data_IF_493316453916
#
_entry.id   IF_493316453916
#
_cell.length_a   1.000
_cell.length_b   1.000
_cell.length_c   1.000
_cell.angle_alpha   90.00
_cell.angle_beta   90.00
_cell.angle_gamma   90.00
#
_symmetry.space_group_name_H-M   'P 1'
#
loop_
_entity.id
_entity.type
_entity.pdbx_description
1 polymer ?
#
# COMPACT_ATOMS: atom_id res chain seq x y z
N UNK A 1 21.73 -9.93 -11.10
CA UNK A 1 22.91 -10.56 -10.79
C UNK A 1 23.26 -11.96 -10.61
N UNK A 2 22.45 -12.17 -9.29
CA UNK A 2 22.74 -13.34 -8.99
C UNK A 2 21.72 -14.18 -9.31
N UNK A 3 20.47 -14.32 -9.95
CA UNK A 3 19.74 -15.21 -10.48
C UNK A 3 20.22 -15.17 -11.96
N UNK A 4 21.08 -14.22 -12.62
CA UNK A 4 21.81 -14.35 -14.01
C UNK A 4 22.92 -15.49 -13.89
N UNK A 5 23.93 -15.39 -12.57
CA UNK A 5 24.73 -16.03 -12.23
C UNK A 5 24.44 -17.88 -12.13
N UNK A 6 23.12 -17.56 -11.28
CA UNK A 6 22.73 -18.75 -10.66
C UNK A 6 22.13 -19.67 -12.04
N UNK A 7 21.20 -18.97 -13.07
CA UNK A 7 20.42 -19.79 -14.11
C UNK A 7 20.78 -18.98 -15.38
N UNK A 8 21.73 -18.14 -15.63
CA UNK A 8 21.93 -17.30 -17.06
C UNK A 8 21.00 -16.92 -17.41
N UNK A 9 20.79 -17.25 -18.76
CA UNK A 9 19.34 -16.73 -19.71
C UNK A 9 17.94 -17.68 -19.38
N UNK A 10 18.22 -18.82 -18.85
CA UNK A 10 17.34 -19.86 -18.82
C UNK A 10 15.98 -19.09 -17.55
N UNK A 11 14.64 -19.04 -18.79
CA UNK A 11 13.97 -17.88 -18.22
C UNK A 11 13.41 -18.72 -17.06
N UNK A 12 13.24 -19.94 -17.01
CA UNK A 12 12.65 -21.35 -15.95
C UNK A 12 13.18 -20.74 -14.42
N UNK A 13 14.50 -21.04 -14.25
CA UNK A 13 15.01 -20.59 -12.80
C UNK A 13 14.42 -18.66 -12.28
N UNK A 14 14.32 -18.13 -13.19
CA UNK A 14 13.69 -17.04 -12.61
C UNK A 14 12.39 -16.77 -12.52
N UNK A 15 11.45 -17.45 -13.23
CA UNK A 15 10.24 -17.52 -12.81
C UNK A 15 10.21 -18.58 -11.74
N UNK A 16 10.44 -19.58 -11.16
CA UNK A 16 10.62 -20.04 -10.23
C UNK A 16 11.08 -19.23 -8.99
N UNK A 17 11.93 -18.64 -9.12
CA UNK A 17 12.55 -17.59 -8.07
C UNK A 17 10.94 -16.65 -7.50
N UNK A 18 10.45 -15.94 -8.52
CA UNK A 18 9.18 -15.30 -8.47
C UNK A 18 8.17 -16.00 -7.87
N UNK A 19 8.00 -17.39 -8.37
CA UNK A 19 6.76 -18.11 -7.74
C UNK A 19 7.36 -18.40 -6.56
N UNK A 20 8.28 -18.68 -5.77
CA UNK A 20 8.56 -19.12 -4.69
C UNK A 20 8.81 -17.23 -3.89
N UNK A 21 9.11 -16.13 -4.03
CA UNK A 21 8.68 -15.60 -3.69
C UNK A 21 7.39 -14.73 -3.62
N UNK A 22 6.22 -15.51 -4.06
CA UNK A 22 5.07 -15.08 -3.79
C UNK A 22 4.22 -16.06 -3.32
N UNK A 23 4.90 -17.47 -3.41
CA UNK A 23 4.39 -18.65 -2.17
C UNK A 23 4.40 -17.79 -1.04
N UNK A 24 5.69 -17.34 -0.92
CA UNK A 24 6.19 -17.23 0.52
C UNK A 24 5.50 -15.62 1.09
N UNK A 25 4.79 -14.81 0.55
CA UNK A 25 4.19 -13.66 -0.20
C UNK A 25 2.85 -14.09 0.82
N UNK A 26 2.25 -14.85 0.10
CA UNK A 26 0.62 -15.51 0.52
C UNK A 26 0.92 -16.31 1.72
N UNK A 27 1.95 -16.73 2.37
CA UNK A 27 2.05 -17.33 3.29
C UNK A 27 2.07 -16.56 4.59
N UNK A 28 2.97 -15.93 4.23
CA UNK A 28 3.05 -14.12 5.17
C UNK A 28 2.05 -13.57 5.51
N UNK A 29 1.36 -13.27 4.56
CA UNK A 29 0.29 -12.24 4.45
C UNK A 29 -1.32 -12.99 4.99
N UNK A 30 -0.92 -14.58 5.07
CA UNK A 30 -2.28 -14.89 5.87
C UNK A 30 -1.68 -15.11 7.44
N UNK A 31 -0.72 -15.61 7.37
CA UNK A 31 -0.03 -15.28 9.26
C UNK A 31 -0.41 -13.85 9.62
N UNK A 32 0.44 -13.04 9.20
CA UNK A 32 -0.04 -11.49 9.07
C UNK A 32 -1.80 -11.29 10.14
N UNK A 33 -2.02 -11.54 9.05
CA UNK A 33 -3.64 -11.02 9.13
C UNK A 33 -4.15 -12.45 10.08
N UNK A 34 -3.52 -13.49 10.28
CA UNK A 34 -4.47 -14.52 10.96
C UNK A 34 -4.27 -14.04 12.84
N UNK A 35 -3.07 -13.47 13.06
CA UNK A 35 -2.55 -12.99 14.08
C UNK A 35 -2.64 -11.72 14.46
N UNK A 36 -3.38 -10.50 13.74
CA UNK A 36 -3.64 -9.92 14.26
C UNK A 36 -5.13 -9.60 14.17
N UNK A 37 -6.13 -10.41 13.35
CA UNK A 37 -7.72 -10.42 13.56
C UNK A 37 -7.94 -11.86 14.00
N UNK A 38 -7.37 -12.65 14.28
CA UNK A 38 -8.65 -14.02 14.83
C UNK A 38 -9.05 -14.69 14.07
N UNK A 39 -9.41 -14.44 12.71
CA UNK A 39 -10.39 -14.67 11.88
C UNK A 39 -10.16 -15.69 10.71
N UNK A 40 -9.84 -16.60 11.31
CA UNK A 40 -9.30 -17.94 10.09
C UNK A 40 -9.82 -18.15 8.97
N UNK A 41 -10.93 -18.03 8.34
CA UNK A 41 -11.62 -18.23 7.50
C UNK A 41 -11.46 -16.94 6.47
N UNK A 42 -11.70 -16.02 7.19
CA UNK A 42 -11.54 -14.68 6.28
C UNK A 42 -9.81 -14.79 5.55
N UNK A 43 -9.34 -14.10 6.31
CA UNK A 43 -7.58 -14.39 6.26
C UNK A 43 -7.39 -15.24 5.39
N UNK A 44 -8.02 -16.73 5.28
CA UNK A 44 -7.81 -18.19 4.44
C UNK A 44 -8.69 -17.42 3.09
N UNK A 45 -9.44 -17.35 2.67
CA UNK A 45 -10.22 -16.73 1.81
C UNK A 45 -9.38 -15.54 1.13
N UNK A 46 -8.71 -14.08 1.76
CA UNK A 46 -8.10 -12.91 1.61
C UNK A 46 -6.61 -13.37 1.26
N UNK A 47 -6.28 -14.58 1.46
CA UNK A 47 -5.07 -15.11 1.40
C UNK A 47 -5.22 -16.33 0.14
N UNK A 48 -6.40 -16.37 -0.31
CA UNK A 48 -6.71 -17.41 -1.77
C UNK A 48 -6.92 -16.48 -2.52
N UNK A 49 -7.56 -15.47 -2.62
CA UNK A 49 -7.75 -14.21 -3.18
C UNK A 49 -6.28 -13.91 -3.44
N UNK A 50 -5.32 -13.64 -2.84
CA UNK A 50 -4.04 -12.84 -3.57
C UNK A 50 -3.05 -14.04 -3.94
N UNK A 51 -3.54 -15.16 -3.74
CA UNK A 51 -2.75 -16.43 -4.69
C UNK A 51 -3.17 -16.37 -5.86
N UNK A 52 -4.71 -16.27 -6.28
CA UNK A 52 -5.07 -16.77 -7.42
C UNK A 52 -5.59 -16.28 -8.28
N UNK A 53 -5.46 -14.31 -7.55
CA UNK A 53 -5.82 -13.73 -8.52
C UNK A 53 -5.45 -12.66 -9.46
N UNK A 54 -5.94 -12.88 -10.85
CA UNK A 54 -5.40 -12.51 -12.19
C UNK A 54 -4.87 -11.45 -12.22
N UNK A 55 -5.48 -10.55 -11.07
CA UNK A 55 -4.16 -8.93 -11.14
C UNK A 55 -2.63 -9.06 -10.80
N UNK A 56 -2.46 -10.25 -9.95
CA UNK A 56 -1.19 -11.13 -9.63
C UNK A 56 -0.43 -11.72 -11.11
N UNK A 57 -0.92 -11.97 -11.67
CA UNK A 57 -0.29 -12.48 -12.64
C UNK A 57 0.83 -11.76 -13.22
N UNK A 58 0.99 -10.71 -13.57
CA UNK A 58 2.00 -9.69 -14.16
C UNK A 58 3.51 -9.82 -13.50
N UNK A 59 2.91 -9.80 -11.90
CA UNK A 59 4.33 -9.49 -11.02
C UNK A 59 5.12 -11.06 -11.00
N UNK A 60 4.29 -11.64 -10.79
CA UNK A 60 4.68 -13.44 -10.49
C UNK A 60 5.19 -13.71 -12.44
N UNK A 61 4.03 -13.67 -13.47
CA UNK A 61 5.06 -14.20 -15.04
C UNK A 61 6.12 -13.34 -15.16
N UNK A 62 6.24 -11.80 -15.34
CA UNK A 62 7.26 -11.20 -15.27
C UNK A 62 8.37 -10.92 -15.10
N UNK A 63 9.27 -11.76 -15.13
CA UNK A 63 10.72 -11.53 -14.82
C UNK A 63 11.49 -10.32 -14.02
N UNK A 64 11.10 -9.39 -15.00
CA UNK A 64 11.49 -7.77 -14.65
C UNK A 64 10.73 -7.12 -13.07
N UNK A 65 9.87 -7.86 -12.88
CA UNK A 65 8.85 -7.66 -11.66
C UNK A 65 9.60 -8.27 -10.46
N UNK A 66 10.37 -8.83 -10.45
CA UNK A 66 11.18 -9.70 -8.96
C UNK A 66 11.02 -8.34 -7.87
N UNK A 67 11.36 -6.93 -8.42
CA UNK A 67 11.58 -6.30 -7.45
C UNK A 67 10.03 -5.59 -6.68
N UNK A 68 8.68 -6.26 -7.62
CA UNK A 68 7.22 -6.06 -6.84
C UNK A 68 7.00 -7.10 -6.18
N UNK A 69 7.58 -8.29 -6.30
CA UNK A 69 7.04 -9.43 -5.66
C UNK A 69 8.37 -9.81 -4.03
N UNK A 70 9.61 -9.17 -4.09
CA UNK A 70 10.39 -9.06 -3.00
C UNK A 70 10.00 -7.67 -2.07
N UNK A 71 9.66 -6.54 -3.09
CA UNK A 71 9.28 -5.27 -1.66
C UNK A 71 7.97 -5.70 -1.20
N UNK A 72 7.51 -6.64 -1.53
CA UNK A 72 6.17 -7.19 -0.85
C UNK A 72 6.21 -8.32 0.16
N UNK A 73 7.08 -8.90 0.37
CA UNK A 73 8.05 -9.39 1.12
C UNK A 73 8.56 -8.95 2.25
N UNK A 74 9.32 -7.85 1.81
CA UNK A 74 9.95 -6.97 3.05
C UNK A 74 8.16 -6.45 3.71
N UNK A 75 7.76 -5.70 2.58
CA UNK A 75 6.33 -5.16 3.34
C UNK A 75 5.32 -6.00 4.39
N UNK A 76 5.35 -7.22 4.18
CA UNK A 76 5.02 -8.09 5.35
C UNK A 76 5.31 -8.39 6.33
N UNK A 77 6.90 -8.49 6.03
CA UNK A 77 7.98 -8.56 6.89
C UNK A 77 8.05 -7.54 8.03
N UNK A 78 8.03 -6.72 7.83
CA UNK A 78 7.95 -5.55 8.16
C UNK A 78 6.47 -4.91 9.25
N UNK A 79 5.29 -5.42 8.66
CA UNK A 79 4.05 -5.71 9.19
C UNK A 79 4.40 -7.04 10.65
N UNK A 80 4.80 -7.62 10.33
CA UNK A 80 5.16 -8.96 10.65
C UNK A 80 5.47 -8.96 11.84
N UNK A 81 6.92 -8.17 12.17
CA UNK A 81 7.65 -7.66 12.97
C UNK A 81 7.22 -6.56 13.78
N UNK A 82 6.55 -5.41 13.29
CA UNK A 82 5.44 -4.30 13.94
C UNK A 82 4.34 -4.87 14.66
N UNK A 83 4.06 -6.06 13.93
CA UNK A 83 2.98 -6.69 15.47
C UNK A 83 3.74 -7.32 16.37
N UNK A 84 4.65 -8.28 16.59
CA UNK A 84 5.29 -8.66 17.30
C UNK A 84 5.76 -7.56 18.44
N UNK A 85 6.47 -6.55 17.61
CA UNK A 85 7.04 -4.96 18.80
C UNK A 85 5.83 -4.76 19.49
N UNK A 86 4.42 -4.25 18.59
CA UNK A 86 3.18 -4.08 19.08
C UNK A 86 3.21 -4.99 20.58
N UNK A 87 2.71 -6.25 20.37
CA UNK A 87 2.86 -7.11 21.70
C UNK A 87 4.39 -7.11 22.69
N UNK A 88 5.11 -6.70 22.32
CA UNK A 88 6.01 -7.21 23.20
C UNK A 88 6.87 -5.96 24.17
N UNK A 89 6.93 -4.73 22.98
CA UNK A 89 7.87 -3.61 23.04
C UNK A 89 9.21 -3.56 23.18
N UNK A 90 9.49 -4.94 22.90
CA UNK A 90 10.76 -5.20 22.30
C UNK A 90 11.75 -4.45 21.45
N UNK A 91 13.29 -3.94 21.27
CA UNK A 91 13.69 -2.99 20.74
C UNK A 91 14.36 -4.17 19.51
N UNK A 92 14.76 -5.30 19.73
CA UNK A 92 15.45 -6.49 19.26
C UNK A 92 13.93 -6.20 18.28
N UNK A 93 12.89 -6.44 17.93
CA UNK A 93 11.99 -6.47 17.71
C UNK A 93 11.28 -5.01 16.90
N UNK A 94 11.42 -4.33 16.95
CA UNK A 94 11.74 -2.84 16.00
C UNK A 94 13.13 -2.75 15.75
N UNK A 95 14.10 -3.25 15.55
CA UNK A 95 15.51 -3.04 14.69
C UNK A 95 14.66 -4.52 13.38
N UNK A 96 14.11 -5.04 13.58
CA UNK A 96 13.38 -5.90 12.63
C UNK A 96 12.80 -4.91 12.24
N UNK A 97 11.65 -4.60 11.96
CA UNK A 97 11.15 -3.25 11.40
C UNK A 97 11.85 -2.59 10.87
N UNK A 98 12.99 -1.99 11.53
CA UNK A 98 13.75 -1.61 10.39
C UNK A 98 15.02 -1.59 9.14
N UNK A 99 15.01 -2.87 9.67
CA UNK A 99 15.52 -3.55 8.68
C UNK A 99 15.23 -3.92 7.57
N UNK A 100 13.60 -4.84 8.06
CA UNK A 100 12.75 -4.93 6.74
C UNK A 100 12.15 -3.98 5.64
N UNK A 101 11.83 -2.75 6.59
CA UNK A 101 11.60 -1.99 6.06
C UNK A 101 12.27 -0.92 5.04
N UNK A 102 13.59 -0.96 5.43
CA UNK A 102 15.06 -0.62 4.97
C UNK A 102 15.38 -1.60 3.35
N UNK A 103 15.04 -3.00 3.62
CA UNK A 103 15.14 -3.73 2.65
C UNK A 103 14.68 -3.34 1.52
N UNK A 104 12.88 -3.33 2.12
CA UNK A 104 12.14 -2.76 1.29
C UNK A 104 12.06 -1.39 0.35
N UNK A 105 12.56 -0.50 1.31
CA UNK A 105 12.56 1.03 0.70
C UNK A 105 13.90 0.77 -0.56
N UNK A 106 14.81 -0.24 -0.36
CA UNK A 106 15.74 -0.50 -1.30
C UNK A 106 15.49 -1.54 -2.76
N UNK A 107 14.39 -2.73 -2.31
CA UNK A 107 14.19 -3.26 -3.17
C UNK A 107 13.07 -2.48 -4.17
N UNK A 108 12.32 -1.50 -3.65
CA UNK A 108 11.27 -0.14 -4.35
C UNK A 108 10.68 0.52 -3.62
N UNK A 109 10.84 1.90 -3.80
CA UNK A 109 10.58 3.17 -3.56
C UNK A 109 9.24 3.05 -3.19
N UNK A 110 8.61 2.18 -3.53
CA UNK A 110 6.80 2.49 -3.16
C UNK A 110 6.33 2.32 -1.94
N UNK A 111 7.23 1.46 -0.80
CA UNK A 111 7.16 1.42 0.32
C UNK A 111 7.38 2.24 1.29
N UNK A 112 7.25 4.01 0.35
CA UNK A 112 7.40 5.23 1.48
C UNK A 112 5.65 5.29 2.07
N UNK A 113 4.98 4.26 1.53
CA UNK A 113 3.58 4.61 2.49
C UNK A 113 3.43 4.01 3.28
N UNK A 114 4.56 3.05 3.53
CA UNK A 114 4.16 2.13 4.77
C UNK A 114 4.30 2.39 6.29
N UNK A 115 4.84 3.22 6.66
CA UNK A 115 4.57 4.17 8.03
C UNK A 115 2.96 4.37 8.48
N UNK A 116 2.41 5.16 7.21
CA UNK A 116 0.81 5.72 7.28
C UNK A 116 0.51 4.30 7.74
N UNK A 117 0.78 3.30 6.84
CA UNK A 117 -0.19 1.60 7.02
C UNK A 117 -0.09 1.39 8.10
N UNK A 118 1.50 1.54 8.61
CA UNK A 118 1.37 0.77 10.28
C UNK A 118 0.25 1.76 11.51
N UNK A 119 0.57 2.95 11.39
CA UNK A 119 -0.44 3.88 12.07
C UNK A 119 -2.05 3.46 11.76
N UNK A 120 -2.13 3.28 10.25
CA UNK A 120 -3.60 2.62 10.28
C UNK A 120 -3.91 1.16 11.24
N UNK A 121 -2.78 0.14 11.29
CA UNK A 121 -3.13 -0.88 11.90
C UNK A 121 -3.00 -0.56 13.37
N UNK A 122 -2.46 0.40 13.63
CA UNK A 122 -2.31 0.84 15.47
C UNK A 122 -3.42 1.26 15.81
N UNK A 123 -4.52 1.51 15.03
CA UNK A 123 -6.27 2.21 15.45
C UNK A 123 -7.11 0.82 14.72
N UNK A 124 -7.37 -0.09 13.87
CA UNK A 124 -7.33 -1.68 13.44
C UNK A 124 -6.62 -2.09 12.76
N UNK A 125 -5.93 -3.69 12.86
CA UNK A 125 -6.72 -4.14 14.19
C UNK A 125 -5.96 -4.42 15.70
N UNK A 126 -5.19 -3.73 15.53
CA UNK A 126 -3.99 -4.06 16.79
C UNK A 126 -4.46 -3.30 18.00
N UNK A 127 -5.53 -1.98 17.41
CA UNK A 127 -6.08 -1.35 18.93
C UNK A 127 -5.23 -0.51 19.94
N UNK A 128 -4.49 -0.17 19.25
CA UNK A 128 -3.05 1.00 20.19
C UNK A 128 -4.04 2.34 20.13
N UNK A 129 -4.89 2.62 19.46
CA UNK A 129 -5.36 4.11 19.40
C UNK A 129 -6.79 3.57 19.31
N UNK A 130 -7.14 4.27 20.55
CA UNK A 130 -8.97 3.72 20.74
C UNK A 130 -9.47 5.59 20.68
N UNK A 131 -10.59 4.99 19.61
CA UNK A 131 -11.20 6.21 19.40
C UNK A 131 -12.45 6.18 19.74
N UNK A 132 -12.24 6.35 21.69
CA UNK A 132 -13.90 6.59 22.44
C UNK A 132 -14.94 7.26 21.97
N UNK A 133 -16.22 6.48 22.26
CA UNK A 133 -17.00 6.74 21.96
C UNK A 133 -17.69 7.96 23.01
N UNK A 134 -18.10 9.24 22.73
CA UNK A 134 -18.12 9.68 23.31
C UNK A 134 -19.52 9.67 23.86
N UNK A 135 -20.02 9.50 25.31
CA UNK A 135 -20.73 9.95 26.20
C UNK A 135 -21.04 11.49 27.16
N UNK A 136 -21.93 11.66 27.05
CA UNK A 136 -22.18 13.24 26.66
C UNK A 136 -21.99 13.63 28.26
N UNK A 137 -20.81 13.59 28.56
CA UNK A 137 -20.24 14.19 29.68
C UNK A 137 -19.06 15.64 29.49
N UNK A 138 -19.56 16.48 29.44
CA UNK A 138 -18.48 17.42 29.01
C UNK A 138 -16.72 17.83 29.71
N UNK A 139 -17.28 17.44 30.74
CA UNK A 139 -15.91 17.12 31.46
C UNK A 139 -14.71 15.75 31.21
N UNK A 140 -16.10 15.00 31.08
CA UNK A 140 -15.06 13.28 30.52
C UNK A 140 -14.54 13.82 29.33
N UNK A 141 -15.19 14.14 28.21
CA UNK A 141 -14.93 14.52 26.62
C UNK A 141 -13.66 15.46 27.11
N UNK A 142 -12.96 16.09 27.70
CA UNK A 142 -12.31 16.70 27.36
C UNK A 142 -10.63 16.01 27.99
N UNK A 143 -10.70 15.53 29.03
CA UNK A 143 -9.45 14.38 29.48
C UNK A 143 -9.56 13.36 28.50
N UNK A 144 -10.56 12.80 27.72
CA UNK A 144 -10.47 11.94 26.70
C UNK A 144 -9.83 11.81 25.61
N UNK A 145 -10.07 13.30 25.10
CA UNK A 145 -9.71 13.99 23.99
C UNK A 145 -8.06 14.09 24.01
N UNK A 146 -7.53 14.57 25.64
CA UNK A 146 -6.35 14.90 25.52
C UNK A 146 -5.15 13.50 25.47
N UNK A 147 -5.72 12.09 26.40
CA UNK A 147 -5.64 11.01 26.08
C UNK A 147 -5.19 10.25 24.37
N UNK A 148 -6.21 10.71 24.12
CA UNK A 148 -6.17 9.82 22.78
C UNK A 148 -5.14 10.62 21.88
N UNK A 149 -5.17 11.86 22.17
CA UNK A 149 -4.10 12.66 21.68
C UNK A 149 -2.31 12.13 21.88
N UNK A 150 -2.02 11.91 23.21
CA UNK A 150 -0.82 11.92 24.03
C UNK A 150 -0.60 10.17 23.57
N UNK A 151 -1.56 9.56 22.88
CA UNK A 151 -1.22 7.93 22.27
C UNK A 151 -0.84 8.56 21.11
N UNK A 152 -1.69 8.82 20.30
CA UNK A 152 -1.36 9.60 19.10
C UNK A 152 -0.07 10.06 18.45
N UNK A 153 0.27 10.71 19.40
CA UNK A 153 1.52 11.39 19.49
C UNK A 153 3.17 10.69 19.63
N UNK A 154 2.83 9.50 20.74
CA UNK A 154 3.84 8.59 20.63
C UNK A 154 3.72 7.69 20.15
N UNK A 155 2.79 7.64 19.42
CA UNK A 155 2.72 6.93 18.42
C UNK A 155 3.41 7.59 16.92
N UNK A 156 3.19 8.54 16.86
CA UNK A 156 3.80 9.58 15.83
C UNK A 156 5.17 9.08 15.40
N UNK A 157 6.05 9.72 17.35
CA UNK A 157 7.15 9.30 17.18
C UNK A 157 7.84 8.31 17.28
N UNK A 158 7.28 7.08 17.65
CA UNK A 158 7.73 5.29 17.27
C UNK A 158 7.60 5.53 15.66
N UNK A 159 7.11 6.09 14.79
CA UNK A 159 7.44 5.63 13.61
C UNK A 159 8.32 7.16 12.86
N UNK A 160 9.52 7.68 13.65
CA UNK A 160 9.77 8.85 13.18
C UNK A 160 11.13 8.28 12.74
N UNK A 161 11.61 7.52 13.04
CA UNK A 161 12.85 6.40 11.89
C UNK A 161 12.31 6.07 10.77
N UNK A 162 11.47 5.73 10.67
CA UNK A 162 10.58 5.27 9.89
C UNK A 162 9.86 6.23 8.33
N UNK A 163 9.64 7.04 9.03
CA UNK A 163 9.58 8.70 8.29
C UNK A 163 10.74 9.05 7.75
N UNK A 164 11.76 9.21 8.48
CA UNK A 164 12.75 9.62 7.83
C UNK A 164 13.47 8.87 6.66
N UNK A 165 13.56 7.63 6.99
CA UNK A 165 13.32 6.60 5.51
C UNK A 165 13.30 7.23 4.73
N UNK A 166 11.56 6.78 5.05
CA UNK A 166 10.94 6.91 3.54
C UNK A 166 11.17 8.25 2.94
N UNK A 167 11.56 9.47 3.54
CA UNK A 167 11.75 10.60 2.95
C UNK A 167 12.87 10.71 2.74
N UNK A 168 13.70 10.05 3.32
CA UNK A 168 15.34 10.52 2.15
C UNK A 168 15.33 9.37 0.78
N UNK A 169 14.30 7.83 1.27
CA UNK A 169 14.12 7.53 0.07
C UNK A 169 13.28 8.16 -1.10
N UNK A 170 12.29 8.71 -1.12
CA UNK A 170 11.70 9.20 -1.89
C UNK A 170 12.57 10.58 -2.39
N UNK A 171 13.15 11.10 -1.51
CA UNK A 171 13.93 12.30 -2.00
C UNK A 171 14.93 11.91 -3.58
N UNK A 172 16.09 10.81 -2.50
CA UNK A 172 16.67 10.02 -3.29
C UNK A 172 16.12 9.80 -4.83
N UNK A 173 14.64 8.83 -4.77
CA UNK A 173 14.49 8.63 -5.93
C UNK A 173 14.03 10.07 -7.05
N UNK A 174 13.50 10.93 -6.26
CA UNK A 174 13.55 12.24 -7.29
C UNK A 174 14.35 12.67 -7.67
N UNK A 175 14.94 13.37 -7.08
CA UNK A 175 16.81 13.12 -7.58
C UNK A 175 17.00 12.36 -8.82
N UNK A 176 17.30 11.28 -8.47
CA UNK A 176 17.63 9.57 -9.79
C UNK A 176 16.48 10.21 -10.80
N UNK A 177 15.23 10.38 -10.15
CA UNK A 177 14.67 10.67 -11.86
C UNK A 177 14.61 12.06 -12.56
N UNK A 178 14.99 12.99 -11.90
CA UNK A 178 15.58 14.21 -12.90
C UNK A 178 16.85 14.20 -13.48
N UNK A 179 17.75 13.28 -12.99
CA UNK A 179 19.05 12.70 -13.63
C UNK A 179 18.96 12.37 -14.68
N UNK A 180 17.84 10.93 -14.87
CA UNK A 180 17.98 10.30 -15.70
C UNK A 180 16.94 10.08 -16.82
N UNK A 181 16.44 11.25 -16.86
CA UNK A 181 16.01 11.88 -18.21
C UNK A 181 14.27 11.58 -18.10
N UNK A 182 13.90 10.67 -17.60
CA UNK A 182 12.84 10.44 -17.21
C UNK A 182 11.66 11.03 -16.51
N UNK A 183 11.80 12.42 -16.06
CA UNK A 183 11.62 13.37 -15.83
C UNK A 183 10.61 14.26 -16.90
N UNK A 184 10.97 13.73 -18.17
CA UNK A 184 11.05 14.72 -19.36
C UNK A 184 9.66 14.55 -19.94
N UNK A 185 8.44 13.54 -19.66
CA UNK A 185 7.53 13.51 -20.21
C UNK A 185 6.55 14.66 -18.79
N UNK A 186 6.79 14.31 -17.56
CA UNK A 186 6.25 14.86 -15.88
C UNK A 186 5.76 16.45 -16.47
N UNK A 187 6.76 17.77 -16.96
CA UNK A 187 6.82 18.84 -17.26
C UNK A 187 5.71 19.23 -18.40
N UNK A 188 5.15 17.94 -19.19
CA UNK A 188 4.46 18.33 -20.06
C UNK A 188 2.66 18.58 -19.88
N UNK A 189 2.58 17.81 -18.77
CA UNK A 189 1.27 17.22 -18.20
C UNK A 189 1.11 17.88 -16.77
N UNK A 190 0.04 19.01 -17.16
CA UNK A 190 -0.97 20.05 -16.05
C UNK A 190 -1.12 19.06 -15.22
N UNK A 191 -1.19 19.48 -14.15
CA UNK A 191 -1.57 19.57 -12.33
C UNK A 191 -2.89 18.76 -12.43
N UNK A 192 -3.98 19.84 -12.95
CA UNK A 192 -5.39 18.73 -12.98
C UNK A 192 -5.60 17.94 -14.01
N UNK A 193 -4.69 17.31 -14.90
CA UNK A 193 -4.53 16.62 -15.76
C UNK A 193 -4.51 14.80 -14.97
N UNK A 194 -3.34 15.71 -14.02
CA UNK A 194 -2.77 14.49 -13.26
C UNK A 194 -3.56 13.72 -12.21
N UNK A 195 -4.13 14.92 -11.55
CA UNK A 195 -5.54 14.52 -10.83
C UNK A 195 -6.53 13.63 -11.40
N UNK A 196 -7.18 14.24 -11.97
CA UNK A 196 -7.68 13.43 -13.37
C UNK A 196 -7.88 12.02 -13.19
N UNK A 197 -6.22 11.78 -13.87
CA UNK A 197 -5.88 10.42 -14.16
C UNK A 197 -5.62 9.79 -13.05
N UNK A 198 -5.61 10.21 -11.80
CA UNK A 198 -5.35 9.99 -10.31
C UNK A 198 -6.52 9.45 -9.96
N UNK A 199 -7.70 10.30 -9.92
CA UNK A 199 -8.82 9.96 -9.78
C UNK A 199 -9.83 8.82 -10.45
N UNK A 200 -9.62 8.73 -11.83
CA UNK A 200 -10.37 7.61 -12.71
C UNK A 200 -9.50 6.52 -12.56
N UNK A 201 -8.09 6.42 -12.18
CA UNK A 201 -7.08 5.11 -12.10
C UNK A 201 -7.76 4.49 -10.62
N UNK A 202 -8.04 5.10 -9.98
CA UNK A 202 -8.72 4.56 -8.63
C UNK A 202 -10.07 3.49 -8.70
N UNK A 203 -10.88 4.41 -9.33
CA UNK A 203 -12.33 3.76 -10.07
C UNK A 203 -11.30 2.31 -10.55
N UNK A 204 -10.50 2.86 -11.51
CA UNK A 204 -10.70 1.72 -12.72
C UNK A 204 -9.91 0.56 -11.73
N UNK A 205 -9.13 0.23 -10.75
CA UNK A 205 -8.13 -0.53 -10.20
C UNK A 205 -9.89 -0.95 -9.22
N UNK A 206 -10.42 0.04 -8.80
CA UNK A 206 -11.42 -0.99 -7.90
C UNK A 206 -12.82 -1.61 -8.82
N UNK A 207 -13.11 -1.00 -10.32
CA UNK A 207 -13.24 -2.47 -10.64
C UNK A 207 -12.77 -3.37 -11.87
N UNK A 208 -11.17 -3.61 -11.39
CA UNK A 208 -10.19 -4.34 -11.70
C UNK A 208 -10.42 -5.32 -10.95
N UNK A 209 -10.47 -4.82 -9.25
CA UNK A 209 -10.25 -5.70 -8.28
C UNK A 209 -11.34 -6.61 -8.34
N UNK A 210 -13.10 -6.09 -8.68
CA UNK A 210 -14.05 -6.92 -9.08
C UNK A 210 -14.30 -7.85 -10.43
N UNK A 211 -13.76 -7.21 -11.29
CA UNK A 211 -13.76 -8.05 -12.33
C UNK A 211 -12.60 -7.24 -13.07
N UNK A 212 -11.06 -8.58 -12.93
CA UNK A 212 -9.65 -8.39 -13.70
C UNK A 212 -10.67 -8.66 -15.29
N UNK A 213 -11.11 -7.72 -15.93
CA UNK A 213 -10.62 -7.87 -17.78
C UNK A 213 -9.44 -6.62 -18.09
N UNK A 214 -9.31 -6.82 -19.82
CA UNK A 214 -8.44 -6.14 -20.02
C UNK A 214 -7.08 -6.07 -19.84
N UNK A 215 -6.61 -7.29 -19.32
CA UNK A 215 -5.49 -6.75 -18.26
C UNK A 215 -4.23 -6.42 -19.71
N UNK A 216 -3.45 -5.29 -19.56
CA UNK A 216 -2.62 -4.86 -20.02
C UNK A 216 -1.64 -4.34 -19.87
N UNK A 217 -0.02 -4.71 -20.41
CA UNK A 217 1.54 -4.35 -19.69
C UNK A 217 1.60 -3.36 -19.74
N UNK A 218 1.15 -2.06 -20.47
CA UNK A 218 0.96 -0.81 -20.64
C UNK A 218 -0.12 -0.14 -20.36
N UNK A 219 -0.65 0.86 -19.93
CA UNK A 219 -1.58 1.89 -20.04
C UNK A 219 -1.22 3.23 -20.67
N UNK A 220 -1.56 3.62 -21.85
CA UNK A 220 -1.36 5.24 -22.10
C UNK A 220 -1.51 5.96 -21.70
N UNK A 221 -1.39 7.27 -21.12
CA UNK A 221 -2.36 8.08 -20.71
C UNK A 221 -3.05 8.70 -21.36
N UNK A 222 -3.79 9.49 -21.19
CA UNK A 222 -4.58 10.19 -21.82
C UNK A 222 -4.42 11.19 -22.24
N UNK A 223 -3.80 11.74 -21.94
CA UNK A 223 -3.25 13.01 -22.00
C UNK A 223 -4.36 14.69 -22.19
N UNK A 224 -5.04 14.41 -22.53
CA UNK A 224 -6.56 15.24 -22.44
C UNK A 224 -8.38 14.67 -22.99
N UNK A 225 -7.69 13.53 -23.28
CA UNK A 225 -9.16 12.83 -23.60
C UNK A 225 -10.25 12.64 -22.32
N UNK A 226 -10.01 12.89 -21.03
CA UNK A 226 -11.43 12.27 -19.96
C UNK A 226 -12.23 13.51 -19.96
N UNK A 227 -13.40 13.81 -20.73
CA UNK A 227 -14.66 14.45 -20.63
C UNK A 227 -14.80 14.98 -19.16
N UNK A 228 -15.11 16.59 -18.67
CA UNK A 228 -15.30 17.10 -17.84
C UNK A 228 -16.15 16.25 -16.70
N UNK A 229 -17.56 15.52 -17.15
CA UNK A 229 -17.96 14.66 -16.62
C UNK A 229 -17.37 13.56 -15.55
N UNK A 230 -17.22 13.29 -16.05
CA UNK A 230 -16.11 11.90 -15.57
C UNK A 230 -15.16 12.17 -14.44
N UNK A 231 -14.51 13.30 -14.42
CA UNK A 231 -13.75 13.81 -13.52
C UNK A 231 -14.76 14.02 -11.98
N UNK A 232 -16.06 14.65 -12.38
CA UNK A 232 -17.29 15.00 -11.06
C UNK A 232 -17.72 13.90 -11.10
N UNK A 233 -17.94 12.97 -11.70
CA UNK A 233 -18.52 11.27 -11.45
C UNK A 233 -17.52 10.58 -10.31
N UNK A 234 -15.90 10.80 -10.72
CA UNK A 234 -14.93 10.19 -10.23
C UNK A 234 -14.72 10.71 -8.69
N UNK A 235 -14.86 12.03 -8.43
CA UNK A 235 -14.76 13.05 -7.18
C UNK A 235 -16.01 12.39 -6.30
N UNK A 236 -17.16 12.41 -6.78
CA UNK A 236 -18.48 12.29 -5.98
C UNK A 236 -18.64 10.69 -5.71
N UNK A 237 -17.93 10.14 -6.10
CA UNK A 237 -17.68 8.09 -5.76
C UNK A 237 -16.70 8.01 -5.05
N UNK A 238 -15.53 8.86 -4.69
CA UNK A 238 -14.31 9.07 -4.36
C UNK A 238 -14.66 9.49 -2.60
N UNK A 239 -15.45 10.57 -2.74
CA UNK A 239 -15.69 11.33 -1.34
C UNK A 239 -16.80 10.64 -0.86
N UNK A 240 -17.78 10.31 -1.68
CA UNK A 240 -19.06 9.38 -1.08
C UNK A 240 -18.55 8.08 -0.17
N UNK A 241 -17.83 7.63 -0.78
CA UNK A 241 -17.04 6.10 0.02
C UNK A 241 -16.14 6.63 1.02
N UNK A 242 -15.13 7.58 0.78
CA UNK A 242 -14.93 8.26 1.97
C UNK A 242 -15.39 8.69 3.30
N UNK A 243 -16.77 9.77 2.45
CA UNK A 243 -17.59 10.11 3.63
C UNK A 243 -18.09 9.05 4.62
N UNK A 244 -18.29 7.69 4.00
CA UNK A 244 -19.06 6.31 4.47
C UNK A 244 -18.13 5.74 5.23
N UNK A 245 -16.99 5.86 5.08
CA UNK A 245 -15.72 5.15 5.77
C UNK A 245 -15.52 5.89 7.32
N UNK A 246 -15.42 7.22 6.62
CA UNK A 246 -15.16 7.85 7.87
C UNK A 246 -16.86 7.95 8.79
N UNK A 247 -17.91 7.76 8.67
CA UNK A 247 -18.96 7.67 9.04
C UNK A 247 -18.77 6.54 9.98
N UNK A 248 -18.67 5.18 9.41
CA UNK A 248 -18.59 4.15 10.23
C UNK A 248 -17.42 3.77 10.21
N UNK A 249 -16.30 4.62 10.04
CA UNK A 249 -14.89 4.26 11.27
C UNK A 249 -14.57 3.77 12.52
N UNK A 250 -16.03 3.84 13.65
CA UNK A 250 -16.26 3.49 14.91
C UNK A 250 -17.08 1.65 14.63
N UNK A 251 -17.87 1.70 13.90
CA UNK A 251 -18.84 0.15 13.65
C UNK A 251 -18.53 -0.38 12.76
N UNK A 252 -17.35 -0.26 11.50
CA UNK A 252 -16.84 -1.04 10.96
C UNK A 252 -15.20 -0.62 10.83
N UNK A 253 -14.38 -0.49 11.33
CA UNK A 253 -13.05 -0.25 11.42
C UNK A 253 -12.75 -0.88 10.50
N UNK A 254 -12.83 -2.10 9.77
CA UNK A 254 -12.10 -3.14 8.79
C UNK A 254 -12.23 -2.82 7.47
N UNK A 255 -13.88 -1.84 7.19
CA UNK A 255 -14.09 -1.17 5.87
C UNK A 255 -13.25 0.41 6.06
N UNK A 256 -13.27 1.02 6.92
CA UNK A 256 -12.42 2.54 6.52
C UNK A 256 -10.73 2.14 6.82
N UNK A 257 -10.29 1.25 7.44
CA UNK A 257 -8.95 1.25 7.38
C UNK A 257 -9.01 0.27 6.05
N UNK A 258 -9.35 -0.69 5.65
CA UNK A 258 -9.05 -1.22 4.16
C UNK A 258 -8.98 -0.21 3.23
N UNK A 259 -10.20 0.93 2.77
CA UNK A 259 -10.23 2.29 2.41
C UNK A 259 -9.30 3.17 2.67
N UNK A 260 -8.66 3.17 3.81
CA UNK A 260 -7.76 4.06 3.66
C UNK A 260 -6.20 3.72 3.91
N UNK A 261 -6.39 2.34 3.15
CA UNK A 261 -5.05 1.62 2.90
C UNK A 261 -5.36 1.42 1.14
N UNK A 262 -6.10 1.32 0.58
CA UNK A 262 -6.43 1.18 -0.24
C UNK A 262 -6.08 2.68 -1.45
N UNK A 263 -6.64 3.35 -0.89
CA UNK A 263 -6.39 5.15 -1.33
C UNK A 263 -4.25 5.24 -0.66
N UNK A 264 -4.16 5.05 0.14
CA UNK A 264 -2.83 5.70 0.72
C UNK A 264 -1.37 4.85 -0.07
N UNK A 265 -1.95 3.44 -0.13
CA UNK A 265 -0.54 2.96 -0.99
C UNK A 265 -0.59 2.85 -2.49
N UNK A 266 -1.89 3.65 -2.71
CA UNK A 266 -1.63 3.51 -4.76
C UNK A 266 -0.90 5.17 -4.56
N UNK A 267 -0.67 6.40 -3.46
CA UNK A 267 -0.98 7.49 -4.09
C UNK A 267 0.65 7.57 -4.53
N UNK A 268 1.95 6.09 -4.29
CA UNK A 268 3.04 6.86 -5.36
C UNK A 268 3.26 6.63 -7.04
N UNK A 269 2.13 5.84 -7.16
CA UNK A 269 1.93 5.08 -8.68
C UNK A 269 0.90 4.98 -9.62
N UNK A 270 -0.33 6.50 -8.46
CA UNK A 270 -1.23 6.74 -9.53
C UNK A 270 -1.48 7.85 -10.50
N UNK A 271 0.17 8.30 -10.63
CA UNK A 271 0.03 9.49 -11.44
C UNK A 271 0.39 10.50 -10.75
N UNK A 272 -0.07 10.96 -9.81
CA UNK A 272 0.26 12.08 -9.00
C UNK A 272 1.56 12.77 -9.12
N UNK A 273 2.33 12.15 -8.74
CA UNK A 273 4.20 11.95 -9.60
C UNK A 273 4.42 11.44 -10.53
N UNK A 274 4.14 11.62 -11.73
CA UNK A 274 4.09 11.66 -13.51
C UNK A 274 5.29 10.78 -13.43
N UNK A 275 5.51 9.11 -13.65
CA UNK A 275 6.73 8.21 -13.88
C UNK A 275 6.35 7.72 -15.24
N UNK A 276 7.24 8.13 -16.33
CA UNK A 276 6.80 7.39 -17.50
C UNK A 276 5.85 8.32 -18.28
N UNK A 277 5.30 7.61 -19.49
CA UNK A 277 4.19 7.65 -20.04
C UNK A 277 2.73 6.76 -20.27
N UNK A 278 2.90 6.06 -19.25
CA UNK A 278 1.16 5.15 -18.58
C UNK A 278 1.05 6.07 -17.21
N UNK A 279 -0.36 6.22 -17.30
CA UNK A 279 -1.51 6.36 -16.48
C UNK A 279 -1.88 5.32 -15.40
N UNK A 280 -1.47 4.29 -15.26
CA UNK A 280 -1.75 3.07 -14.28
C UNK A 280 -0.90 1.87 -15.08
N UNK A 281 -0.42 1.21 -14.35
CA UNK A 281 -0.43 -0.44 -14.19
C UNK A 281 -0.54 -1.67 -13.10
N UNK A 282 -1.32 -2.92 -13.92
CA UNK A 282 -1.83 -4.04 -13.18
C UNK A 282 -0.96 -4.01 -12.04
N UNK A 283 0.52 -4.20 -12.46
CA UNK A 283 1.54 -4.44 -11.13
C UNK A 283 1.56 -3.13 -9.79
N UNK A 284 1.20 -2.56 -10.31
CA UNK A 284 0.55 -1.61 -8.70
C UNK A 284 -0.25 -2.07 -7.77
N UNK A 285 -1.21 -2.38 -8.07
CA UNK A 285 -2.35 -2.94 -7.55
C UNK A 285 -1.63 -4.36 -6.57
N UNK A 286 -0.82 -4.67 -6.71
CA UNK A 286 -0.30 -5.90 -6.07
C UNK A 286 -0.23 -5.73 -4.43
N UNK A 287 0.48 -4.31 -3.48
CA UNK A 287 -0.21 -4.38 -2.11
C UNK A 287 -1.00 -3.76 -2.11
N UNK A 288 -1.71 -2.72 -2.82
CA UNK A 288 -2.82 -1.90 -2.53
C UNK A 288 -4.66 -2.92 -2.37
N UNK A 289 -4.51 -3.77 -3.09
CA UNK A 289 -5.59 -4.14 -3.21
C UNK A 289 -6.11 -5.52 -2.59
N UNK A 290 -5.04 -5.38 -1.21
CA UNK A 290 -4.80 -6.92 -0.65
C UNK A 290 -4.98 -6.22 0.86
N UNK A 291 -6.39 -5.89 1.05
CA UNK A 291 -6.97 -5.98 2.68
C UNK A 291 -7.89 -6.47 3.11
N UNK A 292 -7.85 -6.26 4.69
CA UNK A 292 -8.64 -7.32 5.24
C UNK A 292 -9.83 -6.88 5.15
N UNK A 293 -10.84 -7.90 4.90
CA UNK A 293 -12.15 -8.13 4.18
C UNK A 293 -12.54 -9.21 5.52
#
# INVERSE_FOLDING_TARGET
>A
MLDYQLYGLNPKGHHLTNLGFHIANVLILFIVLLRMTRKLWRCAFVAALFALHPLNVESVAWVAERKNVLSTLFWFLTMWAYFRYAQTKNLKTYYLVILFFTLGLMSKPMLVTLPFVLLLLDYWPLGRLKLEQGGSDNEVSAKSKYHVKSEFLKLMLEKVPLFALATGSSIITFISQQSGGKAINANNLSLPTRLANAMASYLEYLKKMIWPNDLAVFYPHPESALAAWKWVVCFVVLVTITTISIRFIKKAPYFAVGWFWYLGTLIPVIGIVQVGGQAMADRYAYVPLKVIH
#
